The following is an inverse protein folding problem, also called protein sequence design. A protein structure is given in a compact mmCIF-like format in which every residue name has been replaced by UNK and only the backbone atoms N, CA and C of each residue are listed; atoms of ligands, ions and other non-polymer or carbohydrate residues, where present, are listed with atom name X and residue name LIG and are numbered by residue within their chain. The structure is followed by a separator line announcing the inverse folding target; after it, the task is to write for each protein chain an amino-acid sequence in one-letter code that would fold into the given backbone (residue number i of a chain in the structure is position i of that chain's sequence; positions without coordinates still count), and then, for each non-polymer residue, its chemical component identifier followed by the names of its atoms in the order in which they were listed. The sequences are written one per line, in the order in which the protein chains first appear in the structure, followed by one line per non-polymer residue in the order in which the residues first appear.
data_IF_008161724999
#
_entry.id   IF_008161724999
#
_cell.length_a   1.000
_cell.length_b   1.000
_cell.length_c   1.000
_cell.angle_alpha   90.00
_cell.angle_beta   90.00
_cell.angle_gamma   90.00
#
_symmetry.space_group_name_H-M   'P 1'
#
loop_
_entity.id
_entity.type
_entity.pdbx_description
1 polymer ?
#
# COMPACT_ATOMS: atom_id res chain seq x y z
N UNK A 1 -36.02 -13.38 2.87
CA UNK A 1 -35.02 -13.75 2.15
C UNK A 1 -34.12 -12.79 1.86
N UNK A 2 -33.83 -11.08 1.90
CA UNK A 2 -32.77 -10.35 1.43
C UNK A 2 -31.23 -10.44 2.79
N UNK A 3 -31.84 -10.46 4.05
CA UNK A 3 -31.73 -10.13 5.42
C UNK A 3 -30.22 -11.21 5.53
N UNK A 4 -30.60 -12.66 5.47
CA UNK A 4 -29.90 -14.01 5.47
C UNK A 4 -28.66 -13.68 4.56
N UNK A 5 -28.62 -13.06 3.31
CA UNK A 5 -27.58 -12.98 2.56
C UNK A 5 -26.48 -11.89 3.02
N UNK A 6 -27.11 -10.83 3.49
CA UNK A 6 -25.84 -9.52 4.48
C UNK A 6 -25.26 -10.44 5.46
N UNK A 7 -26.04 -11.30 6.20
CA UNK A 7 -25.36 -11.64 7.79
C UNK A 7 -24.37 -12.61 6.77
N UNK A 8 -24.57 -13.49 5.89
CA UNK A 8 -23.93 -14.44 5.17
C UNK A 8 -22.24 -13.81 4.95
N UNK A 9 -22.83 -12.61 4.11
CA UNK A 9 -21.68 -11.46 3.53
C UNK A 9 -20.72 -11.59 4.13
N UNK A 10 -21.30 -10.56 6.00
CA UNK A 10 -20.67 -10.19 6.90
C UNK A 10 -19.84 -10.89 7.45
N UNK A 11 -20.71 -12.84 7.82
CA UNK A 11 -19.50 -13.62 7.91
C UNK A 11 -18.55 -13.60 7.11
N UNK A 12 -18.72 -14.09 5.31
CA UNK A 12 -17.49 -14.21 4.82
C UNK A 12 -16.90 -12.85 4.28
N UNK A 13 -16.93 -11.75 5.33
CA UNK A 13 -16.25 -10.36 5.25
C UNK A 13 -14.90 -11.03 6.43
N UNK A 14 -15.91 -11.20 7.50
CA UNK A 14 -14.96 -11.49 8.79
C UNK A 14 -14.37 -12.31 8.32
N UNK A 15 -14.27 -13.73 7.93
CA UNK A 15 -13.44 -15.16 7.80
C UNK A 15 -12.42 -14.50 6.83
N UNK A 16 -12.55 -13.49 5.48
CA UNK A 16 -12.05 -12.60 4.97
C UNK A 16 -11.02 -11.90 5.49
N UNK A 17 -11.15 -11.02 6.67
CA UNK A 17 -9.92 -10.21 7.75
C UNK A 17 -8.98 -11.34 8.32
N UNK A 18 -9.65 -12.37 8.39
CA UNK A 18 -8.80 -13.84 9.28
C UNK A 18 -8.27 -14.32 8.10
N UNK A 19 -8.03 -14.38 6.51
CA UNK A 19 -7.37 -15.21 6.06
C UNK A 19 -6.18 -14.38 5.83
N UNK A 20 -4.79 -14.75 5.73
CA UNK A 20 -3.78 -14.13 5.78
C UNK A 20 -3.31 -13.22 4.04
N UNK A 21 -4.28 -14.08 3.41
CA UNK A 21 -4.35 -13.34 1.82
C UNK A 21 -4.89 -12.16 1.58
N UNK A 22 -6.06 -12.04 2.69
CA UNK A 22 -6.91 -10.99 2.38
C UNK A 22 -6.25 -9.65 3.18
N UNK A 23 -5.56 -9.83 4.36
CA UNK A 23 -4.93 -8.51 5.12
C UNK A 23 -4.01 -8.31 4.15
N UNK A 24 -2.98 -8.75 3.08
CA UNK A 24 -1.89 -8.48 2.18
C UNK A 24 -3.14 -7.52 1.49
N UNK A 25 -4.21 -8.20 1.01
CA UNK A 25 -4.83 -7.11 -0.44
C UNK A 25 -5.29 -6.08 -0.09
N UNK A 26 -5.68 -6.11 1.81
CA UNK A 26 -6.17 -4.61 2.09
C UNK A 26 -5.17 -3.88 2.12
N UNK A 27 -4.15 -4.62 2.82
CA UNK A 27 -2.52 -3.28 2.56
C UNK A 27 -2.31 -2.62 1.35
N UNK A 28 -2.57 -3.59 0.31
CA UNK A 28 -2.13 -3.18 -1.23
C UNK A 28 -3.17 -1.93 -1.38
N UNK A 29 -4.48 -2.05 -1.23
CA UNK A 29 -5.31 -1.32 -1.53
C UNK A 29 -5.19 -0.20 -0.60
N UNK A 30 -4.81 -0.05 0.81
CA UNK A 30 -4.65 0.74 1.40
C UNK A 30 -3.58 1.90 1.03
N UNK A 31 -2.15 1.44 1.32
CA UNK A 31 -1.00 1.82 0.48
C UNK A 31 -1.26 2.75 -0.67
N UNK A 32 -2.38 2.14 -1.94
CA UNK A 32 -2.44 2.40 -2.93
C UNK A 32 -3.30 3.69 -3.02
N UNK A 33 -4.45 3.96 -1.82
CA UNK A 33 -5.42 4.82 -2.05
C UNK A 33 -4.46 6.37 -1.20
N UNK A 34 -3.60 5.37 -0.12
CA UNK A 34 -2.83 6.14 0.92
C UNK A 34 -1.71 7.22 -0.11
N UNK A 35 -1.12 6.72 -1.07
CA UNK A 35 -0.63 7.07 -1.93
C UNK A 35 -1.00 8.00 -2.88
N UNK A 36 -2.08 7.89 -3.47
CA UNK A 36 -2.99 8.65 -4.31
C UNK A 36 -3.16 10.30 -3.27
N UNK A 37 -3.78 10.09 -2.14
CA UNK A 37 -4.81 11.50 -1.14
C UNK A 37 -2.82 12.06 -0.95
N UNK A 38 -1.94 11.24 -0.77
CA UNK A 38 -0.23 11.51 -0.50
C UNK A 38 0.05 12.37 -1.37
N UNK A 39 -0.06 11.84 -2.70
CA UNK A 39 0.45 12.62 -4.23
C UNK A 39 -0.39 13.60 -4.02
N UNK A 40 -1.42 14.04 -3.96
CA UNK A 40 -2.01 15.56 -3.92
C UNK A 40 -1.19 16.35 -2.84
N UNK A 41 -1.73 15.78 -2.01
CA UNK A 41 -0.64 17.09 -0.94
C UNK A 41 0.90 17.43 -1.58
N UNK A 42 1.57 16.79 -1.86
CA UNK A 42 2.42 17.21 -2.68
C UNK A 42 2.29 17.90 -3.92
N UNK A 43 1.60 17.90 -4.92
CA UNK A 43 1.32 18.52 -5.56
C UNK A 43 0.95 19.98 -5.04
N UNK A 44 0.28 20.08 -3.66
CA UNK A 44 0.06 21.34 -3.52
C UNK A 44 1.09 21.88 -2.89
N UNK A 45 1.82 21.62 -2.47
CA UNK A 45 2.98 21.89 -1.53
C UNK A 45 4.16 22.39 -3.00
N UNK A 46 4.41 21.34 -3.84
CA UNK A 46 5.28 22.24 -5.07
C UNK A 46 4.58 23.35 -5.72
N UNK A 47 3.10 23.73 -5.61
CA UNK A 47 2.61 24.96 -6.30
C UNK A 47 2.79 25.87 -5.40
N UNK A 48 2.73 24.98 -4.05
CA UNK A 48 2.88 26.84 -3.29
C UNK A 48 4.76 27.29 -3.06
N UNK A 49 5.38 26.34 -2.97
CA UNK A 49 6.94 26.50 -3.20
C UNK A 49 7.08 27.60 -4.57
N UNK A 50 6.63 26.91 -6.03
CA UNK A 50 6.30 27.89 -6.75
C UNK A 50 6.34 28.98 -6.71
N UNK A 51 5.11 29.00 -6.49
CA UNK A 51 4.35 30.75 -6.03
C UNK A 51 5.03 31.76 -5.16
N UNK A 52 5.75 31.11 -4.21
CA UNK A 52 6.88 31.83 -3.54
C UNK A 52 7.79 32.35 -3.55
N UNK A 53 8.30 31.40 -4.62
CA UNK A 53 9.47 31.26 -5.45
C UNK A 53 9.14 32.26 -6.27
N UNK A 54 8.80 32.49 -7.34
CA UNK A 54 8.08 33.47 -8.08
C UNK A 54 8.09 35.24 -7.11
N UNK A 55 7.30 35.19 -6.38
CA UNK A 55 6.42 36.38 -5.28
C UNK A 55 7.94 37.11 -5.21
N UNK A 56 9.19 36.18 -4.89
CA UNK A 56 10.39 37.11 -4.23
C UNK A 56 11.50 36.93 -5.05
N UNK A 57 11.75 36.61 -6.37
CA UNK A 57 12.58 36.76 -7.20
C UNK A 57 13.69 35.46 -6.56
N UNK A 58 13.40 34.18 -5.64
CA UNK A 58 14.54 33.68 -5.07
C UNK A 58 15.74 34.02 -3.64
N UNK A 59 14.76 35.54 -3.26
CA UNK A 59 15.40 35.93 -2.40
C UNK A 59 15.08 35.55 -0.60
N UNK A 60 13.62 34.70 -0.68
CA UNK A 60 13.27 34.11 0.51
C UNK A 60 13.69 32.54 0.77
N UNK A 61 14.19 32.05 2.02
CA UNK A 61 14.21 31.26 2.46
C UNK A 61 13.27 30.53 2.15
N UNK A 62 12.58 29.37 1.55
CA UNK A 62 11.61 28.48 1.49
C UNK A 62 12.04 27.09 1.75
N UNK A 63 10.94 26.64 3.03
CA UNK A 63 10.86 25.46 3.39
C UNK A 63 10.82 24.32 2.99
N UNK A 64 12.05 23.70 2.35
CA UNK A 64 12.13 22.63 1.59
C UNK A 64 11.96 21.36 2.02
N UNK A 65 11.96 21.52 3.39
CA UNK A 65 12.15 20.06 4.56
C UNK A 65 10.84 19.72 4.56
N UNK A 66 9.85 20.46 4.01
CA UNK A 66 8.44 19.64 4.10
C UNK A 66 7.86 18.96 2.96
N UNK A 67 8.12 19.55 1.97
CA UNK A 67 8.47 18.79 0.39
C UNK A 67 9.26 17.49 0.58
N UNK A 68 10.43 17.46 1.46
CA UNK A 68 11.41 16.58 1.23
C UNK A 68 10.43 15.18 2.39
N UNK A 69 10.17 15.48 3.03
CA UNK A 69 8.83 15.13 4.10
C UNK A 69 8.14 14.43 3.20
N UNK A 70 6.71 15.22 3.12
CA UNK A 70 6.08 14.76 1.72
C UNK A 70 6.54 13.83 0.78
N UNK A 71 7.94 14.00 0.17
CA UNK A 71 8.19 12.95 -0.74
C UNK A 71 8.70 11.32 -0.24
N UNK A 72 9.70 11.37 1.00
CA UNK A 72 9.93 10.64 1.18
C UNK A 72 8.31 9.74 2.02
N UNK A 73 7.52 10.20 2.60
CA UNK A 73 6.11 9.77 2.61
C UNK A 73 5.49 8.86 1.57
N UNK A 74 5.53 9.64 0.87
CA UNK A 74 5.24 8.52 -0.96
C UNK A 74 5.84 7.69 -1.26
N UNK A 75 7.81 7.57 -1.09
CA UNK A 75 7.95 6.83 -1.40
C UNK A 75 8.05 5.90 -0.38
N UNK A 76 8.02 5.55 0.62
CA UNK A 76 7.79 4.45 1.84
C UNK A 76 6.41 4.23 1.44
N UNK A 77 5.30 4.71 1.26
CA UNK A 77 4.01 3.96 0.69
C UNK A 77 4.04 3.14 -0.53
N UNK A 78 4.70 3.59 -1.21
CA UNK A 78 5.33 3.02 -2.60
C UNK A 78 5.69 1.95 -2.20
N UNK A 79 6.99 1.96 -1.15
CA UNK A 79 7.59 0.70 -0.87
C UNK A 79 7.22 -0.30 -0.64
N UNK A 80 5.80 0.15 0.42
CA UNK A 80 5.46 -0.88 1.10
C UNK A 80 4.05 -1.98 0.42
N UNK A 81 3.39 -0.98 -0.85
CA UNK A 81 3.09 -1.48 -1.64
C UNK A 81 3.58 -2.54 -2.52
N UNK A 82 4.82 -2.28 -2.99
CA UNK A 82 4.97 -3.20 -3.72
C UNK A 82 5.76 -4.47 -2.88
N UNK A 83 5.87 -4.03 -1.48
CA UNK A 83 6.08 -5.58 -1.02
C UNK A 83 5.20 -6.21 -0.85
N UNK A 84 3.90 -5.43 -0.52
CA UNK A 84 2.74 -6.43 -0.38
C UNK A 84 2.38 -7.29 -2.18
N UNK A 85 2.75 -6.26 -3.18
CA UNK A 85 2.81 -7.40 -4.45
C UNK A 85 3.30 -7.57 -4.16
N UNK A 86 4.89 -8.12 -4.20
CA UNK A 86 5.80 -9.00 -4.33
C UNK A 86 5.49 -10.25 -3.47
N UNK A 87 4.47 -10.13 -2.37
CA UNK A 87 4.02 -11.34 -1.08
C UNK A 87 2.89 -11.96 -2.06
N UNK A 88 2.10 -11.32 -2.95
CA UNK A 88 1.10 -11.65 -4.07
C UNK A 88 1.62 -12.71 -4.82
N UNK A 89 2.71 -11.90 -5.42
CA UNK A 89 3.50 -12.12 -6.44
C UNK A 89 3.87 -13.75 -6.23
N UNK A 90 4.85 -14.04 -5.04
CA UNK A 90 5.23 -15.67 -4.86
C UNK A 90 4.24 -16.34 -4.20
N UNK A 91 2.85 -15.63 -4.02
CA UNK A 91 1.84 -16.69 -4.04
C UNK A 91 1.44 -16.96 -5.85
N UNK A 92 1.57 -16.10 -6.38
CA UNK A 92 0.91 -17.30 -7.88
C UNK A 92 1.72 -17.70 -8.15
N UNK A 93 3.20 -17.92 -7.69
CA UNK A 93 4.00 -18.40 -8.11
C UNK A 93 3.88 -20.53 -7.60
N UNK A 94 2.98 -20.61 -6.50
CA UNK A 94 2.91 -21.62 -5.68
C UNK A 94 1.38 -22.22 -6.54
N UNK A 95 0.87 -21.91 -7.30
CA UNK A 95 0.10 -22.78 -8.53
C UNK A 95 1.05 -23.53 -9.64
N UNK A 96 2.24 -23.34 -9.48
CA UNK A 96 2.96 -24.18 -9.95
C UNK A 96 3.61 -25.58 -9.11
N UNK A 97 3.03 -26.92 -9.19
CA UNK A 97 3.36 -27.65 -8.20
C UNK A 97 4.50 -28.11 -7.84
N UNK A 98 5.46 -27.84 -8.30
CA UNK A 98 7.07 -27.60 -8.13
C UNK A 98 7.27 -26.56 -6.77
N UNK A 99 6.60 -25.44 -6.55
CA UNK A 99 6.81 -24.46 -6.04
C UNK A 99 6.23 -24.86 -4.43
N UNK A 100 4.96 -25.50 -4.89
CA UNK A 100 3.93 -26.07 -3.91
C UNK A 100 4.54 -26.56 -2.68
N UNK A 101 5.52 -28.15 -3.24
CA UNK A 101 6.32 -28.86 -2.49
C UNK A 101 7.65 -28.06 -1.99
N UNK A 102 7.89 -27.32 -2.40
CA UNK A 102 9.21 -26.64 -1.32
C UNK A 102 8.43 -25.70 -0.52
N UNK A 103 6.97 -24.90 -0.52
CA UNK A 103 6.16 -24.50 0.48
C UNK A 103 6.13 -25.95 1.65
N UNK A 104 5.40 -26.77 1.56
CA UNK A 104 5.05 -27.64 2.35
C UNK A 104 6.72 -28.49 3.27
N UNK A 105 7.80 -28.22 2.78
CA UNK A 105 8.60 -28.82 3.48
C UNK A 105 9.71 -27.53 4.40
N UNK A 106 9.36 -26.49 4.14
CA UNK A 106 9.35 -25.68 4.99
C UNK A 106 8.42 -25.30 5.91
N UNK A 107 7.10 -25.38 5.71
CA UNK A 107 6.30 -26.06 6.36
C UNK A 107 6.42 -27.08 7.80
N UNK A 108 7.17 -28.39 7.34
CA UNK A 108 7.15 -29.36 7.84
C UNK A 108 8.73 -29.14 9.12
N UNK A 109 9.50 -28.41 8.00
CA UNK A 109 10.88 -28.14 8.90
C UNK A 109 10.24 -26.60 9.92
N UNK A 110 9.61 -26.21 10.02
CA UNK A 110 8.98 -25.32 11.10
C UNK A 110 8.29 -25.88 12.17
N UNK A 111 7.94 -26.97 12.48
CA UNK A 111 7.30 -27.46 13.21
C UNK A 111 8.57 -28.57 14.33
#
# INVERSE_FOLDING_TARGET
FTSIQQLVLFKLRLKYFYQFWSLIQLGIIGCSVGSIGVYFWRFQEANRISQSFEQTNGYIYINLQLAVYVNDIVTFLLGYCCFFSMIKFVQLFRFNQRVSLFAETLKYCAK
#
